data_IF_625057945697
#
_entry.id   IF_625057945697
#
_cell.length_a   1.000
_cell.length_b   1.000
_cell.length_c   1.000
_cell.angle_alpha   90.00
_cell.angle_beta   90.00
_cell.angle_gamma   90.00
#
_symmetry.space_group_name_H-M   'P 1'
#
loop_
_entity.id
_entity.type
_entity.pdbx_description
1 polymer ?
#
# COMPACT_ATOMS: atom_id res chain seq x y z
N UNK A 1 5.14 -12.65 10.26
CA UNK A 1 5.62 -13.78 9.27
C UNK A 1 4.00 -13.77 8.53
N UNK A 2 4.46 -15.14 7.27
CA UNK A 2 3.11 -15.20 6.77
C UNK A 2 3.52 -17.11 6.65
N UNK A 3 2.35 -17.89 7.19
CA UNK A 3 2.58 -19.52 7.06
C UNK A 3 1.08 -20.07 6.31
N UNK A 4 2.11 -20.13 5.30
CA UNK A 4 0.74 -21.22 4.56
C UNK A 4 1.04 -22.51 4.86
N UNK A 5 -0.27 -23.78 5.48
CA UNK A 5 -0.02 -25.21 5.03
C UNK A 5 -1.15 -25.60 4.39
N UNK A 6 -0.61 -26.49 4.05
CA UNK A 6 -1.51 -27.94 2.65
C UNK A 6 -2.21 -27.05 2.19
N UNK A 7 -1.99 -25.68 1.25
CA UNK A 7 -2.75 -25.13 0.71
C UNK A 7 -3.07 -25.40 -0.78
N UNK A 8 -4.44 -25.80 -0.88
CA UNK A 8 -5.27 -26.33 -2.35
C UNK A 8 -6.38 -25.57 -2.91
N UNK A 9 -5.92 -25.56 -3.81
CA UNK A 9 -7.23 -24.70 -4.88
C UNK A 9 -7.39 -26.19 -5.94
N UNK A 10 -9.11 -26.07 -6.27
CA UNK A 10 -9.20 -26.75 -6.87
C UNK A 10 -10.45 -26.22 -7.98
N UNK A 11 -10.54 -25.98 -9.27
CA UNK A 11 -11.16 -25.88 -10.34
C UNK A 11 -12.01 -26.98 -11.15
N UNK A 12 -13.51 -27.04 -11.04
CA UNK A 12 -13.67 -28.15 -11.96
C UNK A 12 -13.54 -29.17 -12.44
N UNK A 13 -12.84 -29.61 -10.79
CA UNK A 13 -12.66 -30.90 -10.70
C UNK A 13 -11.08 -31.12 -11.11
N UNK A 14 -10.57 -30.41 -11.18
CA UNK A 14 -8.36 -30.03 -11.32
C UNK A 14 -8.02 -29.15 -10.61
N UNK A 15 -6.91 -29.79 -10.10
CA UNK A 15 -6.30 -29.09 -9.00
C UNK A 15 -5.28 -28.44 -9.59
N UNK A 16 -5.54 -26.61 -9.21
CA UNK A 16 -4.78 -25.48 -9.87
C UNK A 16 -3.26 -25.58 -9.06
N UNK A 17 -3.36 -25.72 -7.80
CA UNK A 17 -2.61 -26.07 -6.57
C UNK A 17 -2.84 -26.77 -5.72
N UNK A 18 -1.72 -27.63 -5.28
CA UNK A 18 -1.99 -28.97 -4.42
C UNK A 18 -0.93 -29.17 -3.36
N UNK A 19 -1.70 -29.04 -2.12
CA UNK A 19 -0.86 -29.25 -1.14
C UNK A 19 0.19 -28.44 -0.77
N UNK A 20 0.38 -26.86 -1.16
CA UNK A 20 1.20 -25.88 -1.28
C UNK A 20 1.63 -25.58 0.22
N UNK A 21 2.89 -25.92 0.81
CA UNK A 21 3.64 -25.22 2.26
C UNK A 21 4.80 -24.18 1.93
N UNK A 22 4.42 -23.33 2.72
CA UNK A 22 5.75 -22.34 3.20
C UNK A 22 5.54 -21.33 3.56
N UNK A 23 6.54 -20.85 4.53
CA UNK A 23 6.83 -20.02 5.34
C UNK A 23 7.84 -18.48 4.72
N UNK A 24 6.79 -17.35 5.00
CA UNK A 24 7.73 -16.05 4.75
C UNK A 24 7.76 -15.33 6.45
N UNK A 25 9.03 -15.43 6.56
CA UNK A 25 9.66 -14.57 7.95
C UNK A 25 9.47 -12.95 7.80
N UNK A 26 9.54 -12.53 9.30
CA UNK A 26 9.38 -11.00 8.82
C UNK A 26 10.95 -10.63 8.30
N UNK A 27 10.86 -9.44 7.40
CA UNK A 27 11.86 -9.26 6.76
C UNK A 27 12.35 -10.35 6.17
N UNK A 28 11.55 -11.43 5.34
CA UNK A 28 11.93 -11.82 4.30
C UNK A 28 11.57 -11.32 2.87
N UNK A 29 12.26 -11.57 2.19
CA UNK A 29 11.96 -11.24 0.73
C UNK A 29 11.36 -12.26 -0.58
N UNK A 30 10.73 -12.48 -1.07
CA UNK A 30 10.00 -14.10 -1.70
C UNK A 30 9.73 -13.70 -2.92
N UNK A 31 9.95 -14.23 -3.71
CA UNK A 31 9.77 -14.37 -4.96
C UNK A 31 9.14 -15.89 -5.59
N UNK A 32 7.84 -15.63 -5.76
CA UNK A 32 7.06 -17.05 -6.49
C UNK A 32 7.08 -17.14 -8.02
N UNK A 33 7.91 -18.27 -8.48
CA UNK A 33 7.91 -18.24 -9.49
C UNK A 33 7.53 -19.43 -10.75
N UNK A 34 6.69 -19.47 -12.20
CA UNK A 34 6.53 -20.33 -12.46
C UNK A 34 5.83 -20.02 -13.45
N UNK A 35 5.16 -20.82 -14.62
CA UNK A 35 4.51 -20.63 -15.84
C UNK A 35 3.30 -20.00 -15.72
N UNK A 36 2.91 -18.82 -16.72
CA UNK A 36 1.87 -18.21 -16.62
C UNK A 36 0.93 -19.41 -16.73
N UNK A 37 -0.23 -18.70 -16.21
CA UNK A 37 -1.55 -20.01 -15.59
C UNK A 37 -1.06 -21.23 -14.05
N UNK A 38 -0.03 -20.94 -13.90
CA UNK A 38 0.55 -21.96 -12.30
C UNK A 38 -0.64 -21.81 -11.61
N UNK A 39 -1.12 -20.51 -11.36
CA UNK A 39 -2.18 -20.37 -9.84
C UNK A 39 -0.85 -19.12 -9.21
N UNK A 40 0.03 -18.60 -9.25
CA UNK A 40 0.70 -17.68 -8.92
C UNK A 40 -0.17 -16.52 -8.28
N UNK A 41 -1.06 -15.55 -9.01
CA UNK A 41 -2.31 -14.85 -8.73
C UNK A 41 -3.20 -15.30 -7.53
N UNK A 42 -3.61 -16.96 -7.85
CA UNK A 42 -4.44 -17.42 -7.36
C UNK A 42 -4.25 -17.44 -5.39
N UNK A 43 -2.73 -18.04 -5.87
CA UNK A 43 -1.71 -18.31 -4.52
C UNK A 43 -1.80 -17.08 -3.23
N UNK A 44 -1.77 -15.48 -4.17
CA UNK A 44 -1.42 -14.50 -3.77
C UNK A 44 -2.64 -14.03 -2.95
N UNK A 45 -4.16 -14.17 -4.28
CA UNK A 45 -5.11 -13.53 -3.63
C UNK A 45 -5.71 -14.52 -2.25
N UNK A 46 -5.29 -16.32 -2.35
CA UNK A 46 -5.58 -16.96 -0.88
C UNK A 46 -5.26 -16.77 0.08
N UNK A 47 -3.18 -16.11 0.27
CA UNK A 47 -3.12 -15.29 1.06
C UNK A 47 -3.52 -14.33 1.59
N UNK A 48 -4.08 -13.14 0.68
CA UNK A 48 -4.94 -11.47 1.03
C UNK A 48 -6.65 -12.71 1.54
N UNK A 49 -6.98 -13.29 1.52
CA UNK A 49 -8.13 -13.44 1.70
C UNK A 49 -9.18 -13.49 0.93
N UNK A 50 -9.28 -12.91 -0.51
CA UNK A 50 -9.82 -12.57 -1.42
C UNK A 50 -10.03 -13.55 -2.37
N UNK A 51 -9.58 -15.28 -2.19
CA UNK A 51 -10.18 -16.29 -2.63
C UNK A 51 -10.08 -16.92 -1.93
N UNK A 52 -10.98 -18.16 -1.50
CA UNK A 52 -11.27 -19.07 -0.54
C UNK A 52 -10.20 -20.35 -0.94
N UNK A 53 -9.45 -20.97 -0.42
CA UNK A 53 -8.96 -22.23 -0.62
C UNK A 53 -9.81 -23.44 -0.76
N UNK A 54 -9.85 -24.34 -1.26
CA UNK A 54 -9.99 -25.78 -1.12
C UNK A 54 -10.03 -26.70 -0.16
N UNK A 55 -8.61 -26.48 0.18
CA UNK A 55 -7.99 -27.03 2.24
C UNK A 55 -6.62 -26.71 2.27
N UNK A 56 -6.55 -26.56 3.27
CA UNK A 56 -5.30 -26.02 3.94
C UNK A 56 -5.15 -24.52 4.51
N UNK A 57 -4.28 -24.03 4.82
CA UNK A 57 -4.62 -23.01 5.74
C UNK A 57 -3.54 -21.48 5.81
N UNK A 58 -4.04 -20.26 5.94
CA UNK A 58 -2.86 -19.37 6.10
C UNK A 58 -2.61 -18.76 7.40
N UNK A 59 -1.64 -18.30 7.95
CA UNK A 59 -1.95 -17.81 9.11
C UNK A 59 -1.02 -16.79 9.03
N UNK A 60 -1.41 -15.70 9.50
CA UNK A 60 -0.65 -14.27 9.56
C UNK A 60 -0.31 -13.39 10.72
N UNK A 61 0.58 -13.56 10.83
CA UNK A 61 1.65 -13.03 12.45
C UNK A 61 0.62 -11.31 12.79
N UNK A 62 1.09 -10.76 13.65
CA UNK A 62 0.11 -9.79 13.88
C UNK A 62 0.86 -8.70 13.07
N UNK A 63 0.20 -7.89 12.75
CA UNK A 63 0.80 -6.88 11.63
C UNK A 63 -0.39 -6.46 10.77
N UNK A 64 -0.53 -5.78 9.59
CA UNK A 64 -1.51 -5.58 8.48
C UNK A 64 -0.79 -5.93 7.14
N UNK A 65 -1.53 -6.55 6.26
CA UNK A 65 -1.22 -7.05 4.94
C UNK A 65 -1.67 -6.13 3.93
N UNK A 66 -0.83 -5.41 2.70
CA UNK A 66 -1.05 -4.69 1.89
C UNK A 66 -1.07 -5.85 0.78
N UNK A 67 -1.69 -5.95 -0.33
CA UNK A 67 -2.37 -6.29 -1.14
C UNK A 67 -1.81 -5.61 -2.62
N UNK A 68 -1.55 -5.33 -3.56
CA UNK A 68 -1.50 -5.16 -4.95
C UNK A 68 -2.34 -5.94 -5.96
N UNK A 69 -3.68 -5.45 -5.94
CA UNK A 69 -4.29 -5.91 -7.19
C UNK A 69 -4.06 -5.99 -8.38
N UNK A 70 -4.51 -6.50 -9.43
CA UNK A 70 -4.19 -6.13 -10.67
C UNK A 70 -5.25 -4.71 -11.20
N UNK A 71 -6.12 -4.52 -10.48
CA UNK A 71 -6.92 -3.57 -10.82
C UNK A 71 -6.78 -1.92 -9.99
N UNK A 72 -6.80 -0.89 -10.55
CA UNK A 72 -6.43 0.00 -9.65
C UNK A 72 -7.44 0.41 -9.13
N UNK A 73 -7.79 0.73 -7.32
CA UNK A 73 -8.62 1.16 -6.66
C UNK A 73 -8.05 2.56 -6.62
N UNK A 74 -8.52 3.68 -7.28
CA UNK A 74 -7.71 5.05 -7.54
C UNK A 74 -9.23 6.32 -7.74
N UNK A 75 -9.16 7.01 -6.89
CA UNK A 75 -10.58 7.57 -7.34
C UNK A 75 -9.87 9.15 -8.18
N UNK A 76 -10.77 8.96 -8.72
CA UNK A 76 -10.64 9.76 -10.06
C UNK A 76 -10.89 10.98 -10.43
N UNK A 77 -10.76 11.72 -9.44
CA UNK A 77 -11.17 13.41 -8.98
C UNK A 77 -10.09 13.60 -8.53
N UNK A 78 -9.55 12.96 -7.10
CA UNK A 78 -8.75 13.57 -6.66
C UNK A 78 -7.09 13.55 -7.04
N UNK A 79 -6.34 14.60 -6.94
CA UNK A 79 -5.20 14.94 -7.54
C UNK A 79 -4.11 13.87 -6.83
N UNK A 80 -3.13 13.31 -7.77
CA UNK A 80 -2.03 12.62 -6.98
C UNK A 80 -1.44 12.58 -5.88
N UNK A 81 -1.41 14.27 -5.33
CA UNK A 81 -1.11 14.67 -4.01
C UNK A 81 -1.86 13.84 -2.61
N UNK A 82 -3.24 14.41 -2.95
CA UNK A 82 -4.42 13.72 -2.20
C UNK A 82 -4.68 12.11 -2.19
N UNK A 83 -4.43 11.48 -3.30
CA UNK A 83 -4.82 10.24 -3.50
C UNK A 83 -3.36 9.33 -2.53
N UNK A 84 -2.56 10.19 -2.76
CA UNK A 84 -1.16 9.50 -1.73
C UNK A 84 -1.51 9.82 -0.19
N UNK A 85 -2.21 11.01 0.22
CA UNK A 85 -2.56 10.79 1.48
C UNK A 85 -3.67 10.12 2.21
N UNK A 86 -4.66 9.60 1.40
CA UNK A 86 -5.26 8.49 1.67
C UNK A 86 -4.70 7.12 2.12
N UNK A 87 -3.47 7.15 1.45
CA UNK A 87 -2.57 5.72 2.19
C UNK A 87 -2.90 5.18 3.46
N UNK A 88 -2.24 6.45 4.02
CA UNK A 88 -2.69 6.69 5.95
C UNK A 88 -3.70 7.93 6.15
N UNK A 89 -4.76 7.11 6.62
CA UNK A 89 -6.05 7.17 6.95
C UNK A 89 -5.91 8.33 7.99
N UNK A 90 -5.66 7.50 9.26
CA UNK A 90 -5.43 8.29 10.51
C UNK A 90 -4.52 9.78 10.84
N UNK A 91 -3.57 9.53 9.99
CA UNK A 91 -2.70 10.87 9.70
C UNK A 91 -3.45 11.62 8.89
N UNK A 92 -3.92 11.12 7.93
CA UNK A 92 -4.35 12.22 7.28
C UNK A 92 -6.05 13.03 7.56
N UNK A 93 -6.47 12.30 8.38
CA UNK A 93 -7.66 12.86 9.38
C UNK A 93 -7.29 13.76 10.00
N UNK A 94 -6.06 13.33 10.83
CA UNK A 94 -5.33 14.50 11.67
C UNK A 94 -4.89 15.78 10.87
N UNK A 95 -4.19 15.57 9.51
CA UNK A 95 -3.71 16.66 8.79
C UNK A 95 -5.44 18.06 8.41
N UNK A 96 -6.56 17.03 8.29
CA UNK A 96 -7.65 18.03 7.91
C UNK A 96 -8.17 18.64 9.15
N UNK A 97 -8.01 17.77 10.38
CA UNK A 97 -8.52 18.07 11.82
C UNK A 97 -7.51 19.80 11.80
N UNK A 98 -6.44 19.61 11.69
CA UNK A 98 -5.07 20.48 11.85
C UNK A 98 -5.34 22.20 11.23
N UNK A 99 -5.42 21.68 9.89
CA UNK A 99 -6.18 23.00 9.01
C UNK A 99 -7.48 23.59 9.44
N UNK A 100 -8.47 22.11 9.76
CA UNK A 100 -9.75 23.10 10.10
C UNK A 100 -9.97 24.12 11.60
N UNK A 101 -8.67 23.41 12.54
CA UNK A 101 -8.85 24.39 13.61
C UNK A 101 -8.13 25.52 13.35
N UNK A 102 -7.02 25.71 12.18
CA UNK A 102 -6.33 26.59 12.45
C UNK A 102 -7.07 27.63 11.16
N UNK A 103 -8.01 27.29 10.41
CA UNK A 103 -9.02 28.06 10.00
C UNK A 103 -9.91 28.77 11.02
N UNK A 104 -10.35 28.08 12.10
CA UNK A 104 -11.37 28.86 13.16
C UNK A 104 -10.49 29.27 13.69
N UNK A 105 -9.12 29.07 13.94
CA UNK A 105 -8.84 30.50 15.01
C UNK A 105 -8.54 31.93 13.65
N UNK A 106 -8.24 31.89 12.62
CA UNK A 106 -8.20 32.92 12.15
C UNK A 106 -9.44 33.48 11.76
N UNK A 107 -10.59 32.92 11.75
CA UNK A 107 -11.73 33.79 11.39
C UNK A 107 -12.26 33.63 13.17
N UNK A 108 -11.92 33.56 13.61
CA UNK A 108 -12.55 33.78 15.52
C UNK A 108 -13.13 33.17 16.09
N UNK A 109 -13.86 32.00 15.23
CA UNK A 109 -14.70 31.17 15.33
C UNK A 109 -14.83 30.10 16.88
N UNK A 110 -15.39 30.18 17.65
CA UNK A 110 -15.30 29.72 19.16
C UNK A 110 -14.60 30.05 20.13
N UNK A 111 -14.15 29.11 21.19
CA UNK A 111 -13.01 29.40 22.23
C UNK A 111 -11.64 29.09 21.88
N UNK A 112 -11.17 30.14 21.88
CA UNK A 112 -9.56 30.02 21.08
C UNK A 112 -8.89 29.29 22.16
N UNK A 113 -9.27 29.66 23.43
CA UNK A 113 -8.43 28.63 24.46
C UNK A 113 -8.57 27.52 24.30
N UNK A 114 -9.91 26.73 23.83
CA UNK A 114 -9.83 25.27 23.66
C UNK A 114 -9.51 25.14 22.02
N UNK A 115 -9.86 25.62 21.20
CA UNK A 115 -9.11 25.31 20.27
C UNK A 115 -7.75 25.58 19.90
N UNK A 116 -7.01 26.14 20.63
CA UNK A 116 -5.35 25.90 21.02
C UNK A 116 -4.95 24.59 22.15
N UNK A 117 -5.92 24.21 22.58
CA UNK A 117 -5.29 22.80 23.15
C UNK A 117 -5.70 21.94 22.52
N UNK A 118 -6.70 21.78 21.52
CA UNK A 118 -7.11 20.68 20.54
C UNK A 118 -5.83 20.77 19.36
N UNK A 119 -5.72 22.12 18.82
CA UNK A 119 -4.48 21.90 17.95
C UNK A 119 -3.61 21.35 18.61
N UNK A 120 -3.08 21.81 19.61
CA UNK A 120 -1.26 21.28 19.98
C UNK A 120 -1.79 19.32 20.60
N UNK A 121 -2.52 19.18 20.90
CA UNK A 121 -2.86 17.86 20.98
C UNK A 121 -3.26 17.08 19.80
N UNK A 122 -3.68 18.14 19.01
CA UNK A 122 -3.37 17.03 17.51
C UNK A 122 -2.02 17.18 17.14
N UNK A 123 -1.62 18.23 16.86
CA UNK A 123 -0.20 18.14 16.07
C UNK A 123 1.06 16.97 17.34
N UNK A 124 1.01 17.33 18.34
CA UNK A 124 1.40 15.91 19.42
C UNK A 124 1.30 14.33 18.27
N UNK A 125 -0.25 14.27 18.72
CA UNK A 125 -0.56 13.14 17.77
C UNK A 125 -0.15 13.12 16.26
N UNK A 126 -0.26 13.87 15.60
CA UNK A 126 0.50 13.73 14.13
C UNK A 126 1.83 13.28 14.26
N UNK A 127 2.38 14.08 14.98
CA UNK A 127 3.62 13.65 15.33
C UNK A 127 4.27 12.63 15.90
N UNK A 128 3.43 12.02 16.82
CA UNK A 128 3.72 10.90 16.96
C UNK A 128 3.41 9.85 15.79
N UNK A 129 2.64 9.86 15.33
CA UNK A 129 2.28 8.79 13.54
C UNK A 129 2.87 8.96 12.73
N UNK A 130 3.94 10.22 13.14
CA UNK A 130 4.93 10.50 12.00
C UNK A 130 5.00 11.08 10.71
N UNK A 131 3.45 12.12 10.66
CA UNK A 131 2.82 12.95 10.09
C UNK A 131 4.18 13.61 9.30
N UNK A 132 4.98 14.27 9.95
CA UNK A 132 6.29 15.29 9.60
C UNK A 132 6.76 14.42 8.63
N UNK A 133 6.72 13.75 8.48
CA UNK A 133 7.73 12.28 7.13
C UNK A 133 6.62 12.08 6.09
N UNK A 134 5.63 12.28 6.29
CA UNK A 134 4.82 11.84 4.99
C UNK A 134 4.76 12.46 3.77
N UNK A 135 5.06 13.90 3.68
CA UNK A 135 5.42 14.09 2.58
C UNK A 135 7.26 13.60 2.29
N UNK A 136 7.99 13.63 2.58
CA UNK A 136 8.94 13.51 2.17
C UNK A 136 8.69 12.20 1.62
N UNK A 137 8.20 10.75 2.01
CA UNK A 137 7.96 9.46 2.00
C UNK A 137 6.44 9.68 0.28
N UNK A 138 6.05 10.54 0.17
CA UNK A 138 5.14 10.71 -0.77
C UNK A 138 6.10 11.26 -2.10
N UNK A 139 7.06 12.10 -1.66
CA UNK A 139 7.93 12.49 -2.88
C UNK A 139 9.06 11.56 -3.45
N UNK A 140 9.28 11.23 -2.16
CA UNK A 140 10.08 9.92 -2.21
C UNK A 140 9.78 8.71 -3.20
N UNK A 141 8.55 8.03 -3.18
CA UNK A 141 8.22 6.84 -3.86
C UNK A 141 7.52 7.87 -4.73
N UNK A 142 6.92 8.37 -5.49
CA UNK A 142 6.21 8.80 -6.74
C UNK A 142 7.29 9.30 -7.42
N UNK A 143 8.30 9.60 -6.85
CA UNK A 143 9.75 10.09 -8.00
C UNK A 143 10.55 8.82 -8.52
N UNK A 144 10.81 8.00 -7.08
CA UNK A 144 11.14 6.67 -7.41
C UNK A 144 10.53 5.46 -8.60
N UNK A 145 8.62 5.70 -8.85
CA UNK A 145 8.01 5.29 -9.66
C UNK A 145 8.17 5.99 -11.26
N UNK A 146 8.45 7.09 -10.86
CA UNK A 146 8.74 8.01 -12.57
C UNK A 146 7.88 9.30 -12.50
N UNK A 147 6.69 9.68 -11.31
CA UNK A 147 6.53 10.36 -11.40
C UNK A 147 7.21 11.76 -11.30
N UNK A 148 6.55 13.15 -11.99
CA UNK A 148 7.00 14.08 -11.49
C UNK A 148 6.66 15.05 -10.48
N UNK A 149 7.19 16.10 -10.26
CA UNK A 149 6.88 17.06 -9.10
C UNK A 149 5.74 17.84 -9.79
N UNK A 150 5.67 17.85 -10.86
CA UNK A 150 4.06 18.25 -11.70
C UNK A 150 3.09 17.31 -11.46
N UNK A 151 3.09 16.30 -11.54
CA UNK A 151 2.02 15.37 -11.45
C UNK A 151 1.29 15.31 -10.32
N UNK A 152 1.55 16.28 -9.02
CA UNK A 152 1.32 15.69 -7.82
C UNK A 152 -0.14 16.79 -7.89
N UNK A 153 -0.53 17.58 -8.65
CA UNK A 153 -1.59 18.40 -8.38
C UNK A 153 -2.28 17.74 -10.02
N UNK A 154 -1.95 16.80 -10.63
CA UNK A 154 -2.67 16.05 -11.75
C UNK A 154 -4.03 15.37 -10.89
N UNK A 155 -5.46 15.58 -11.32
CA UNK A 155 -6.12 14.28 -11.44
C UNK A 155 -5.87 12.95 -11.85
N UNK A 156 -6.27 11.48 -10.89
CA UNK A 156 -5.74 10.93 -11.39
C UNK A 156 -6.24 10.63 -11.97
N UNK A 157 -7.84 10.51 -12.62
CA UNK A 157 -8.13 10.37 -14.10
C UNK A 157 -7.81 10.49 -15.24
N UNK A 158 -6.89 11.61 -15.22
CA UNK A 158 -5.48 11.67 -16.59
C UNK A 158 -4.64 11.08 -16.31
N UNK A 159 -4.22 10.10 -15.90
CA UNK A 159 -3.45 9.41 -16.05
C UNK A 159 -3.56 7.83 -16.72
N UNK A 160 -3.03 6.99 -17.49
CA UNK A 160 -3.63 6.05 -18.12
C UNK A 160 -3.70 4.60 -17.18
N UNK A 161 -3.98 3.82 -17.52
CA UNK A 161 -4.24 2.47 -16.61
C UNK A 161 -3.11 2.02 -16.19
N UNK A 162 -1.67 2.12 -16.59
CA UNK A 162 -0.73 1.50 -15.78
C UNK A 162 -0.16 2.77 -15.14
N UNK A 163 -0.39 3.95 -15.48
CA UNK A 163 0.41 4.79 -14.31
C UNK A 163 -0.95 4.51 -12.97
N UNK A 164 -1.99 4.31 -13.09
CA UNK A 164 -2.98 4.49 -11.73
C UNK A 164 -2.47 3.11 -10.87
N UNK A 165 -1.45 2.34 -11.89
CA UNK A 165 -1.32 0.89 -11.55
C UNK A 165 0.03 1.36 -10.46
N UNK A 166 0.40 2.40 -11.16
CA UNK A 166 1.67 2.84 -10.63
C UNK A 166 1.13 3.87 -8.60
N UNK A 167 0.13 4.56 -9.15
CA UNK A 167 -0.66 4.66 -8.10
C UNK A 167 -0.48 4.13 -6.67
N UNK A 168 -1.83 3.02 -7.18
CA UNK A 168 -1.42 1.84 -6.29
C UNK A 168 -0.23 0.89 -5.45
N UNK A 169 0.37 1.09 -6.19
CA UNK A 169 1.81 0.65 -6.01
C UNK A 169 2.43 1.81 -5.06
N UNK A 170 2.12 2.87 -5.34
CA UNK A 170 3.33 4.20 -4.45
C UNK A 170 1.88 3.65 -2.71
N UNK A 171 1.07 4.14 -2.88
CA UNK A 171 0.02 4.11 -1.75
C UNK A 171 0.78 2.87 -0.61
N UNK A 172 0.65 1.15 -1.42
CA UNK A 172 1.28 0.57 -0.52
C UNK A 172 2.46 0.69 0.61
N UNK A 173 3.55 1.45 -0.73
CA UNK A 173 4.61 1.12 -0.24
C UNK A 173 4.77 2.52 0.60
N UNK A 174 4.05 3.53 0.23
CA UNK A 174 4.05 4.35 1.70
C UNK A 174 3.23 3.77 3.17
N UNK A 175 2.23 3.44 3.36
CA UNK A 175 1.73 3.13 3.95
C UNK A 175 2.28 1.63 5.16
N UNK A 176 3.52 0.84 4.72
CA UNK A 176 5.02 0.18 4.90
C UNK A 176 4.54 -0.69 6.29
N UNK A 177 3.30 -1.80 5.59
CA UNK A 177 2.29 -2.33 5.93
C UNK A 177 3.26 -3.79 6.58
N UNK A 178 3.50 -4.48 7.46
CA UNK A 178 4.18 -5.70 8.17
C UNK A 178 4.26 -6.98 6.83
N UNK A 179 2.97 -6.72 6.32
CA UNK A 179 3.31 -7.81 4.93
C UNK A 179 2.73 -7.32 4.10
N UNK A 180 3.82 -7.42 2.65
CA UNK A 180 3.42 -6.86 1.70
C UNK A 180 3.23 -8.28 0.39
N UNK A 181 2.23 -8.33 -0.48
CA UNK A 181 1.91 -9.50 -1.52
C UNK A 181 1.74 -8.43 -2.74
N UNK A 182 3.00 -8.50 -3.49
CA UNK A 182 2.70 -7.85 -4.94
C UNK A 182 2.47 -8.89 -6.02
N UNK A 183 1.76 -8.68 -7.13
CA UNK A 183 1.48 -9.23 -8.43
C UNK A 183 1.48 -8.79 -9.31
N UNK A 184 3.02 -9.01 -9.84
CA UNK A 184 3.42 -8.80 -11.41
C UNK A 184 3.43 -6.93 -10.93
N UNK A 185 4.65 -6.21 -9.96
CA UNK A 185 4.33 -4.97 -9.90
C UNK A 185 5.28 -4.36 -10.96
N UNK A 186 5.95 -5.19 -11.96
CA UNK A 186 7.03 -4.49 -12.47
C UNK A 186 6.48 -4.50 -14.08
N UNK A 187 4.97 -4.85 -14.31
CA UNK A 187 4.93 -4.89 -15.61
C UNK A 187 4.33 -3.60 -16.12
N UNK A 188 4.33 -2.42 -15.50
CA UNK A 188 4.14 -1.02 -16.07
C UNK A 188 4.89 -0.58 -15.53
N UNK A 189 6.18 -0.49 -14.87
CA UNK A 189 7.08 -0.13 -14.93
C UNK A 189 8.30 -0.33 -15.90
N UNK A 190 9.34 1.42 -16.62
CA UNK A 190 9.99 1.04 -16.57
C UNK A 190 11.48 0.89 -16.40
N UNK A 191 12.65 0.97 -17.18
CA UNK A 191 13.76 0.34 -16.55
C UNK A 191 14.26 1.06 -15.36
N UNK A 192 14.28 2.24 -14.98
CA UNK A 192 14.66 3.22 -13.87
C UNK A 192 13.48 2.68 -12.58
N UNK A 193 12.80 2.87 -12.70
CA UNK A 193 11.45 2.56 -11.50
C UNK A 193 11.50 1.36 -11.24
N UNK A 194 11.91 0.22 -12.25
CA UNK A 194 12.30 -1.12 -12.25
C UNK A 194 13.41 -1.43 -10.90
N UNK A 195 14.42 -0.28 -11.02
CA UNK A 195 15.68 -0.86 -10.46
C UNK A 195 15.04 -0.12 -8.93
N UNK A 196 14.28 1.26 -8.92
CA UNK A 196 14.85 1.87 -7.70
C UNK A 196 13.22 0.93 -6.84
N UNK A 197 12.37 0.09 -7.58
CA UNK A 197 11.59 -0.68 -6.79
C UNK A 197 12.35 -1.97 -6.02
N UNK A 198 13.09 -2.21 -7.05
CA UNK A 198 13.75 -3.30 -6.35
C UNK A 198 14.81 -3.17 -5.14
N UNK A 199 15.45 -1.82 -5.03
CA UNK A 199 16.14 -1.19 -4.02
C UNK A 199 15.13 -0.97 -3.05
N UNK A 200 13.58 -1.01 -3.49
CA UNK A 200 12.58 -0.20 -1.93
C UNK A 200 12.81 -1.42 -1.30
N UNK A 201 12.00 -2.44 -2.47
CA UNK A 201 11.84 -4.37 -1.54
C UNK A 201 12.97 -4.61 -0.95
N UNK A 202 13.83 -4.08 -1.49
CA UNK A 202 14.98 -4.77 -0.46
C UNK A 202 15.37 -4.34 0.81
N UNK A 203 14.85 -3.12 0.91
CA UNK A 203 15.28 -2.27 2.53
C UNK A 203 13.66 -2.27 2.89
N UNK A 204 12.94 -2.80 2.23
CA UNK A 204 11.54 -2.80 2.99
C UNK A 204 11.28 -3.14 4.20
N UNK A 205 10.94 -3.09 5.33
CA UNK A 205 11.33 -2.93 6.85
C UNK A 205 10.15 -4.91 7.06
N UNK A 206 9.17 -5.01 6.56
CA UNK A 206 7.75 -5.42 6.62
C UNK A 206 8.59 -7.37 5.37
N UNK A 207 7.61 -8.64 5.64
CA UNK A 207 7.57 -9.51 4.81
C UNK A 207 7.62 -9.14 3.32
N UNK A 208 7.36 -9.46 2.34
CA UNK A 208 7.59 -9.51 1.23
C UNK A 208 7.53 -10.71 0.44
N UNK A 209 6.41 -10.39 -0.18
CA UNK A 209 5.52 -11.96 -1.34
C UNK A 209 5.15 -11.06 -2.76
N UNK A 210 6.49 -12.03 -3.92
CA UNK A 210 5.73 -11.54 -5.02
C UNK A 210 6.11 -12.45 -5.98
N UNK A 211 5.09 -11.89 -7.03
CA UNK A 211 4.75 -12.98 -8.12
C UNK A 211 5.79 -12.19 -9.22
#
# INVERSE_FOLDING_TARGET
>A
MIVVENLTKTFGGRDLLSTVSFTVSSHEKVGVVGANGAGKTTLLKMIAGDEPSSAGQVNISEGEMAYLHQESDVELERTLGEEMWTALPEVNTLRHRIEEIEESLILEDGDAADLVAELDSAHDRFRVLGGNGVDSSIARVTTGLGFSTKDIEKPCGDFSGGWRMRISLAKILIRREAHLLLDEPTNHLDMVSKSWLAQELAGYPGAVLMV
#
